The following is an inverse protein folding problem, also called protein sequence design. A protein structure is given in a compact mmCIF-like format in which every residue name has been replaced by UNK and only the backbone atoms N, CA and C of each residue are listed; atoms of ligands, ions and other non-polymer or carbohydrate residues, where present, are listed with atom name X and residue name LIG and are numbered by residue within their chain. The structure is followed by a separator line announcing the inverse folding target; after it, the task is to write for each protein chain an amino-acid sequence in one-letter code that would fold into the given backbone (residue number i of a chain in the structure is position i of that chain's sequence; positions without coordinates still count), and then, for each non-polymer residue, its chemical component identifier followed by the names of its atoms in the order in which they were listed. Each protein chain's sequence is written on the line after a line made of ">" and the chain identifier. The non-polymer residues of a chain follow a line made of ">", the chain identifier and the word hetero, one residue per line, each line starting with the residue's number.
data_IF_164067076065
#
_entry.id   IF_164067076065
#
_cell.length_a   1.000
_cell.length_b   1.000
_cell.length_c   1.000
_cell.angle_alpha   90.00
_cell.angle_beta   90.00
_cell.angle_gamma   90.00
#
_symmetry.space_group_name_H-M   'P 1'
#
loop_
_entity.id
_entity.type
_entity.pdbx_description
1 polymer ?
#
# COMPACT_ATOMS: atom_id res chain seq x y z
N UNK A 1 -60.25 -18.71 27.81
CA UNK A 1 -58.39 -18.42 26.87
C UNK A 1 -59.12 -17.90 25.84
N UNK A 2 -58.35 -16.60 25.54
CA UNK A 2 -57.76 -16.27 23.96
C UNK A 2 -59.41 -15.10 23.51
N UNK A 3 -59.36 -14.13 22.77
CA UNK A 3 -58.64 -13.37 21.89
C UNK A 3 -58.87 -13.67 20.84
N UNK A 4 -59.28 -12.99 19.91
CA UNK A 4 -59.04 -11.43 19.15
C UNK A 4 -59.69 -11.40 18.28
N UNK A 5 -60.46 -9.52 18.13
CA UNK A 5 -60.64 -8.97 16.93
C UNK A 5 -60.04 -8.68 15.93
N UNK A 6 -60.86 -9.09 14.57
CA UNK A 6 -61.30 -8.03 13.83
C UNK A 6 -60.15 -7.30 13.07
N UNK A 7 -59.90 -6.62 11.96
CA UNK A 7 -60.47 -6.23 11.16
C UNK A 7 -59.72 -6.40 9.07
N UNK A 8 -60.27 -6.54 8.39
CA UNK A 8 -59.78 -6.12 6.93
C UNK A 8 -60.07 -4.48 6.55
N UNK A 9 -58.84 -3.70 6.39
CA UNK A 9 -58.73 -2.60 4.85
C UNK A 9 -58.90 -1.28 5.93
N UNK A 10 -57.49 -0.81 5.65
CA UNK A 10 -57.88 0.64 5.24
C UNK A 10 -56.29 0.52 4.07
N UNK A 11 -56.93 1.02 3.34
CA UNK A 11 -55.33 1.58 2.22
C UNK A 11 -54.70 2.70 2.69
N UNK A 12 -54.33 2.84 3.68
CA UNK A 12 -53.33 4.01 3.70
C UNK A 12 -52.22 4.08 2.60
N UNK A 13 -51.83 5.06 1.48
CA UNK A 13 -51.12 5.66 0.67
C UNK A 13 -49.96 6.15 1.72
N UNK A 14 -48.91 5.34 1.57
CA UNK A 14 -47.61 6.03 2.58
C UNK A 14 -46.74 6.30 0.60
N UNK A 15 -46.24 7.42 0.74
CA UNK A 15 -45.64 7.57 -0.30
C UNK A 15 -44.39 7.12 0.01
N UNK A 16 -43.89 5.94 -0.42
CA UNK A 16 -42.35 5.54 -0.13
C UNK A 16 -41.38 6.62 -0.58
N UNK A 17 -40.70 7.31 0.12
CA UNK A 17 -39.83 8.36 0.11
C UNK A 17 -38.55 7.48 -1.11
N UNK A 18 -38.70 7.86 -2.54
CA UNK A 18 -37.70 7.46 -3.68
C UNK A 18 -36.40 7.75 -2.06
N UNK A 19 -36.11 5.89 -1.37
CA UNK A 19 -34.86 5.94 -1.06
C UNK A 19 -34.07 6.29 -2.54
N UNK A 20 -33.43 7.11 -2.84
CA UNK A 20 -32.10 7.03 -3.30
C UNK A 20 -30.83 5.99 -2.89
N UNK A 21 -30.91 5.10 -3.60
CA UNK A 21 -30.47 4.15 -3.82
C UNK A 21 -28.88 4.43 -3.91
N UNK A 22 -28.33 5.84 -3.64
CA UNK A 22 -27.11 5.66 -3.60
C UNK A 22 -26.43 4.61 -3.44
N UNK A 23 -26.03 3.78 -4.79
CA UNK A 23 -25.43 2.67 -5.39
C UNK A 23 -24.42 2.87 -4.56
N UNK A 24 -23.83 2.61 -3.77
CA UNK A 24 -22.61 2.03 -2.57
C UNK A 24 -22.47 0.92 -3.59
N UNK A 25 -21.81 0.90 -4.93
CA UNK A 25 -21.26 0.00 -5.46
C UNK A 25 -19.85 0.59 -4.33
N UNK A 26 -19.16 -0.20 -3.77
CA UNK A 26 -17.23 0.32 -2.88
C UNK A 26 -16.99 0.21 -4.15
N UNK A 27 -16.49 1.48 -4.35
CA UNK A 27 -14.97 1.68 -5.12
C UNK A 27 -14.06 0.21 -4.55
N UNK A 28 -14.21 -0.81 -5.69
CA UNK A 28 -13.38 -1.56 -5.42
C UNK A 28 -11.78 -1.08 -5.02
N UNK A 29 -11.05 -0.99 -4.19
CA UNK A 29 -9.55 -0.23 -4.08
C UNK A 29 -8.92 -1.23 -4.40
N UNK A 30 -7.80 -0.82 -5.24
CA UNK A 30 -7.02 -1.62 -5.45
C UNK A 30 -6.09 -2.15 -4.86
N UNK A 31 -6.35 -3.59 -4.96
CA UNK A 31 -5.31 -4.20 -4.42
C UNK A 31 -3.85 -4.14 -3.51
N UNK A 32 -2.91 -3.71 -4.77
CA UNK A 32 -2.05 -2.97 -4.50
C UNK A 32 -2.19 -1.30 -3.19
N UNK A 33 -2.77 -1.31 -3.02
CA UNK A 33 -3.22 0.04 -1.94
C UNK A 33 -3.93 -0.61 -0.54
N UNK A 34 -4.11 -1.99 -0.45
CA UNK A 34 -4.44 -2.22 0.75
C UNK A 34 -3.75 -2.52 1.83
N UNK A 35 -4.42 -1.96 3.30
CA UNK A 35 -3.76 -2.03 4.50
C UNK A 35 -4.49 -3.59 5.35
N UNK A 36 -3.51 -4.16 5.70
CA UNK A 36 -4.74 -5.48 6.47
C UNK A 36 -5.38 -4.74 7.72
N UNK A 37 -6.01 -5.43 8.46
CA UNK A 37 -7.02 -4.89 9.68
C UNK A 37 -6.35 -5.72 10.95
N UNK A 38 -5.71 -6.46 10.69
CA UNK A 38 -5.03 -7.54 11.88
C UNK A 38 -3.34 -7.05 11.58
N UNK A 39 -2.64 -7.43 13.12
CA UNK A 39 -1.61 -7.22 13.08
C UNK A 39 -1.08 -8.93 12.95
N UNK A 40 0.13 -8.60 11.88
CA UNK A 40 1.02 -10.02 12.09
C UNK A 40 0.57 -11.02 13.08
N UNK A 41 0.69 -12.21 13.19
CA UNK A 41 0.78 -13.14 14.30
C UNK A 41 1.66 -13.86 14.32
N UNK A 42 2.86 -14.19 13.41
CA UNK A 42 4.22 -14.68 14.17
C UNK A 42 5.32 -13.93 12.47
N UNK A 43 6.60 -14.35 13.15
CA UNK A 43 7.60 -14.45 12.05
C UNK A 43 7.69 -15.01 10.86
N UNK A 44 7.24 -15.93 10.90
CA UNK A 44 6.83 -16.74 9.34
C UNK A 44 5.92 -15.81 8.25
N UNK A 45 4.42 -15.58 8.98
CA UNK A 45 3.95 -14.46 8.40
C UNK A 45 4.47 -13.14 7.59
N UNK A 46 5.31 -12.63 8.68
CA UNK A 46 5.72 -11.47 8.47
C UNK A 46 7.12 -12.00 7.45
N UNK A 47 7.67 -13.02 6.85
CA UNK A 47 8.71 -13.67 6.36
C UNK A 47 7.80 -13.49 5.15
N UNK A 48 6.68 -14.35 5.27
CA UNK A 48 5.83 -14.71 3.53
C UNK A 48 5.54 -13.25 3.22
N UNK A 49 4.87 -11.58 3.82
CA UNK A 49 4.32 -10.53 3.16
C UNK A 49 5.69 -9.72 2.76
N UNK A 50 6.82 -9.94 3.63
CA UNK A 50 8.34 -9.38 2.85
C UNK A 50 8.87 -9.55 2.06
N UNK A 51 8.13 -11.29 1.15
CA UNK A 51 8.87 -11.76 -0.11
C UNK A 51 8.18 -11.65 -0.96
N UNK A 52 6.44 -11.55 -0.62
CA UNK A 52 5.52 -10.88 -1.39
C UNK A 52 5.64 -9.51 -2.16
N UNK A 53 6.04 -8.58 -0.77
CA UNK A 53 6.45 -7.50 -1.57
C UNK A 53 7.85 -6.91 -2.38
N UNK A 54 8.50 -7.73 -2.06
CA UNK A 54 9.79 -7.97 -2.70
C UNK A 54 9.19 -8.52 -4.13
N UNK A 55 8.90 -9.55 -4.68
CA UNK A 55 8.39 -9.94 -5.76
C UNK A 55 7.52 -8.83 -6.14
N UNK A 56 6.25 -8.70 -5.74
CA UNK A 56 5.75 -7.59 -6.12
C UNK A 56 6.28 -6.16 -7.01
N UNK A 57 7.52 -5.69 -5.92
CA UNK A 57 8.05 -4.47 -6.28
C UNK A 57 9.14 -4.80 -7.42
N UNK A 58 9.80 -6.00 -7.83
CA UNK A 58 10.21 -6.22 -8.90
C UNK A 58 9.16 -6.25 -10.21
N UNK A 59 8.48 -6.73 -10.10
CA UNK A 59 7.21 -6.63 -11.29
C UNK A 59 6.80 -5.17 -11.61
N UNK A 60 6.73 -4.40 -10.57
CA UNK A 60 6.31 -3.13 -11.07
C UNK A 60 7.31 -2.42 -11.49
N UNK A 61 8.83 -2.39 -11.17
CA UNK A 61 10.13 -1.92 -11.41
C UNK A 61 10.15 -1.93 -12.49
N UNK A 62 10.18 -3.63 -12.88
CA UNK A 62 10.14 -3.88 -14.61
C UNK A 62 9.60 -3.50 -15.43
N UNK A 63 8.24 -3.19 -14.90
CA UNK A 63 7.28 -2.73 -15.86
C UNK A 63 7.43 -0.76 -16.50
N UNK A 64 7.66 -0.04 -15.25
CA UNK A 64 8.16 1.06 -14.75
C UNK A 64 9.21 1.36 -15.57
N UNK A 65 10.32 0.56 -15.87
CA UNK A 65 11.14 0.32 -16.88
C UNK A 65 10.71 0.51 -18.20
N UNK A 66 10.29 -0.51 -18.82
CA UNK A 66 9.76 -0.59 -20.00
C UNK A 66 8.96 1.10 -20.06
N UNK A 67 7.94 1.52 -19.04
CA UNK A 67 7.23 2.85 -19.68
C UNK A 67 8.38 3.83 -19.75
N UNK A 68 9.15 3.97 -19.04
CA UNK A 68 10.48 4.94 -19.13
C UNK A 68 11.58 4.72 -20.25
N UNK A 69 11.66 3.42 -20.55
CA UNK A 69 12.45 3.78 -21.94
C UNK A 69 11.79 4.30 -23.23
N UNK A 70 9.82 4.01 -23.27
CA UNK A 70 9.19 4.78 -24.07
C UNK A 70 8.93 5.89 -24.26
N UNK A 71 8.65 6.20 -22.96
CA UNK A 71 8.55 8.03 -22.81
C UNK A 71 10.31 8.84 -23.38
N UNK A 72 11.24 8.22 -22.53
CA UNK A 72 12.25 8.86 -23.01
C UNK A 72 12.14 8.84 -24.97
N UNK A 73 12.03 7.89 -25.68
CA UNK A 73 11.88 7.98 -26.92
C UNK A 73 11.28 9.40 -27.52
N UNK A 74 10.06 9.05 -27.04
CA UNK A 74 8.65 9.97 -27.02
C UNK A 74 9.57 11.74 -26.84
N UNK A 75 10.16 11.75 -25.67
CA UNK A 75 10.50 13.20 -25.73
C UNK A 75 11.66 14.05 -25.90
N UNK A 76 12.72 12.53 -26.97
CA UNK A 76 13.43 13.18 -27.58
C UNK A 76 14.91 13.35 -26.26
N UNK A 77 14.96 12.52 -25.28
CA UNK A 77 15.27 12.84 -24.05
C UNK A 77 17.26 13.03 -24.24
N UNK A 78 18.02 12.56 -24.96
CA UNK A 78 19.23 12.68 -25.27
C UNK A 78 19.45 14.27 -25.95
N UNK A 79 18.44 15.01 -26.50
CA UNK A 79 18.35 16.27 -26.91
C UNK A 79 17.56 17.23 -26.32
N UNK A 80 17.56 16.95 -24.28
CA UNK A 80 17.39 17.65 -23.63
C UNK A 80 18.34 18.16 -23.12
N UNK A 81 18.87 19.04 -22.05
CA UNK A 81 19.52 19.51 -20.92
C UNK A 81 19.33 19.22 -19.48
N UNK A 82 20.33 19.13 -18.98
CA UNK A 82 20.25 18.05 -17.90
C UNK A 82 18.88 18.52 -16.95
N UNK A 83 18.74 20.19 -16.59
CA UNK A 83 17.63 20.00 -15.72
C UNK A 83 16.11 19.58 -16.19
N UNK A 84 16.17 20.23 -17.82
CA UNK A 84 15.04 19.45 -18.71
C UNK A 84 15.18 17.99 -18.27
N UNK A 85 16.07 17.11 -18.57
CA UNK A 85 15.98 15.80 -18.05
C UNK A 85 15.74 15.93 -16.30
N UNK A 86 16.07 15.94 -15.72
CA UNK A 86 15.65 15.89 -14.55
C UNK A 86 13.65 15.94 -14.23
N UNK A 87 13.52 17.73 -14.78
CA UNK A 87 12.00 17.75 -14.58
C UNK A 87 11.38 16.51 -15.30
N UNK A 88 11.69 15.99 -16.77
CA UNK A 88 10.80 14.90 -17.18
C UNK A 88 10.91 13.33 -16.56
N UNK A 89 11.86 13.44 -15.49
CA UNK A 89 12.07 12.38 -14.77
C UNK A 89 11.47 12.63 -13.59
N UNK A 90 11.38 13.50 -12.80
CA UNK A 90 10.04 14.16 -11.93
C UNK A 90 8.89 13.16 -12.49
N UNK A 91 8.24 14.49 -13.10
CA UNK A 91 7.23 14.14 -13.97
C UNK A 91 6.73 12.96 -14.08
N UNK A 92 7.47 11.76 -14.74
CA UNK A 92 7.55 10.97 -15.38
C UNK A 92 7.35 9.77 -14.17
N UNK A 93 8.40 9.68 -12.83
CA UNK A 93 8.35 9.41 -11.84
C UNK A 93 6.81 9.31 -11.03
N UNK A 94 6.72 10.75 -11.01
CA UNK A 94 5.67 11.04 -10.03
C UNK A 94 4.06 10.52 -10.84
N UNK A 95 3.95 10.31 -12.26
CA UNK A 95 2.64 10.10 -12.49
C UNK A 95 2.32 8.81 -13.10
N UNK A 96 3.59 7.75 -13.40
CA UNK A 96 3.58 6.78 -13.59
C UNK A 96 3.12 5.88 -12.42
N UNK A 97 1.91 5.06 -12.65
CA UNK A 97 1.26 4.19 -11.80
C UNK A 97 2.34 2.99 -11.14
N UNK A 98 2.85 2.71 -12.10
CA UNK A 98 3.51 1.31 -11.82
C UNK A 98 4.75 1.84 -10.88
N UNK A 99 5.42 3.33 -10.65
CA UNK A 99 6.60 3.43 -10.05
C UNK A 99 5.62 3.71 -9.04
N UNK A 100 4.67 4.09 -9.03
CA UNK A 100 4.01 4.49 -7.54
C UNK A 100 3.56 3.39 -7.18
N UNK A 101 3.33 2.34 -7.29
CA UNK A 101 3.07 0.31 -6.79
C UNK A 101 4.19 0.58 -6.03
N UNK A 102 5.32 0.79 -6.81
CA UNK A 102 6.94 -0.05 -6.44
C UNK A 102 7.00 0.65 -5.12
N UNK A 103 6.90 2.26 -5.36
CA UNK A 103 7.18 2.31 -3.92
C UNK A 103 6.44 2.42 -2.80
N UNK A 104 4.93 2.17 -2.93
CA UNK A 104 4.22 1.46 -2.00
C UNK A 104 5.15 0.32 -1.63
N UNK A 105 5.39 -1.01 -2.69
CA UNK A 105 5.83 -1.85 -1.74
C UNK A 105 7.10 -1.78 -1.25
N UNK A 106 8.13 -1.01 -1.40
CA UNK A 106 9.31 -0.48 -0.58
C UNK A 106 8.90 -0.21 0.67
N UNK A 107 7.94 0.53 0.72
CA UNK A 107 7.74 1.28 1.96
C UNK A 107 7.07 0.10 2.66
N UNK A 108 6.24 -0.95 2.18
CA UNK A 108 6.01 -2.37 3.16
C UNK A 108 6.92 -3.36 3.32
N UNK A 109 8.28 -3.16 2.76
CA UNK A 109 9.85 -3.71 3.00
C UNK A 109 9.72 -3.20 4.74
N UNK A 110 9.93 -1.60 4.47
CA UNK A 110 10.24 -1.24 5.93
C UNK A 110 9.32 -1.20 6.98
N UNK A 111 8.23 -1.13 6.52
CA UNK A 111 6.75 -1.85 7.77
C UNK A 111 7.07 -3.15 8.13
N UNK A 112 7.67 -4.12 7.61
CA UNK A 112 7.62 -5.64 7.94
C UNK A 112 9.51 -5.84 8.64
N UNK A 113 10.46 -5.05 8.49
CA UNK A 113 10.99 -4.97 9.05
C UNK A 113 10.71 -4.51 10.48
N UNK A 114 10.21 -3.06 10.43
CA UNK A 114 9.81 -2.49 11.63
C UNK A 114 8.60 -3.80 12.64
N UNK A 115 7.96 -4.27 11.95
CA UNK A 115 7.00 -5.87 12.90
C UNK A 115 8.13 -6.58 13.30
N UNK A 116 9.17 -7.08 12.38
CA UNK A 116 10.09 -8.02 12.86
C UNK A 116 10.95 -7.57 14.35
N UNK A 117 11.16 -5.95 14.28
CA UNK A 117 12.05 -5.72 15.48
C UNK A 117 10.89 -5.88 16.96
N UNK A 118 9.53 -5.68 16.29
CA UNK A 118 8.35 -5.78 17.93
C UNK A 118 8.95 -7.67 18.08
N UNK A 119 8.73 -8.31 17.22
CA UNK A 119 8.90 -9.72 17.49
C UNK A 119 10.40 -10.29 18.16
N UNK A 120 11.64 -9.40 17.76
CA UNK A 120 12.84 -9.78 17.50
C UNK A 120 14.08 -8.78 17.14
N UNK A 121 13.86 -8.13 18.14
CA UNK A 121 15.42 -6.89 18.23
C UNK A 121 16.70 -7.14 17.46
N UNK A 122 16.89 -8.38 17.42
CA UNK A 122 18.54 -8.78 16.79
C UNK A 122 17.88 -9.79 15.88
N UNK A 123 16.66 -9.71 14.91
CA UNK A 123 16.30 -10.81 13.70
C UNK A 123 17.11 -10.43 12.69
N UNK A 124 18.16 -11.16 11.79
CA UNK A 124 18.68 -10.87 10.76
C UNK A 124 18.16 -12.43 9.76
N UNK A 125 17.80 -12.43 8.42
CA UNK A 125 17.69 -13.74 8.11
C UNK A 125 17.69 -12.97 6.65
N UNK A 126 18.66 -13.70 5.49
CA UNK A 126 18.39 -13.48 4.10
C UNK A 126 17.57 -14.31 3.50
N UNK A 127 16.10 -14.23 3.09
CA UNK A 127 15.53 -14.58 2.31
C UNK A 127 15.35 -14.95 0.67
N UNK A 128 14.85 -15.96 0.68
CA UNK A 128 14.48 -16.34 -0.96
C UNK A 128 13.22 -16.02 -1.23
N UNK A 129 12.73 -15.06 -2.34
CA UNK A 129 11.41 -14.84 -2.57
C UNK A 129 10.98 -15.87 -3.67
N UNK A 130 9.84 -16.08 -3.92
CA UNK A 130 8.87 -16.92 -5.06
C UNK A 130 9.71 -16.67 -6.84
N UNK A 131 10.21 -15.52 -6.99
CA UNK A 131 10.50 -15.32 -8.01
C UNK A 131 12.62 -15.59 -8.06
N UNK A 132 13.20 -16.13 -6.83
CA UNK A 132 14.33 -16.28 -6.81
C UNK A 132 15.15 -15.38 -6.65
N UNK A 133 14.44 -13.88 -5.95
CA UNK A 133 15.22 -12.55 -5.85
C UNK A 133 15.60 -13.06 -4.22
N UNK A 134 17.12 -12.70 -3.73
CA UNK A 134 17.54 -12.48 -2.58
C UNK A 134 17.67 -11.16 -1.95
N UNK A 135 16.73 -11.60 -0.76
CA UNK A 135 16.61 -10.15 0.08
C UNK A 135 16.89 -10.30 1.54
N UNK A 136 17.44 -9.52 2.38
CA UNK A 136 17.78 -9.52 4.09
C UNK A 136 16.37 -8.88 4.44
N UNK A 137 15.66 -9.95 5.61
CA UNK A 137 15.22 -9.45 6.25
C UNK A 137 15.42 -9.24 7.46
N UNK A 138 15.21 -8.24 8.04
CA UNK A 138 16.12 -7.59 9.85
C UNK A 138 15.32 -6.80 10.63
N UNK A 139 15.57 -6.77 11.56
CA UNK A 139 15.09 -5.43 12.35
C UNK A 139 15.54 -4.45 12.36
N UNK A 140 14.33 -3.73 12.14
CA UNK A 140 14.56 -2.36 12.04
C UNK A 140 14.21 -1.61 13.21
N UNK A 141 14.49 -1.06 14.21
CA UNK A 141 13.55 -0.18 15.07
C UNK A 141 12.46 1.49 14.89
N UNK A 142 12.42 1.95 15.71
CA UNK A 142 11.14 3.03 15.29
C UNK A 142 11.64 4.41 14.97
N UNK A 143 12.85 4.45 15.37
CA UNK A 143 13.35 5.59 14.80
C UNK A 143 14.18 5.34 13.42
N UNK A 144 14.48 4.18 13.12
CA UNK A 144 14.73 4.35 11.19
C UNK A 144 13.69 4.16 11.03
N UNK A 145 12.39 3.81 11.13
CA UNK A 145 10.99 3.64 10.27
C UNK A 145 10.24 5.12 10.65
N UNK A 146 10.81 5.33 11.13
CA UNK A 146 10.16 7.11 10.96
C UNK A 146 10.77 7.58 9.88
N UNK A 147 12.14 7.64 10.22
CA UNK A 147 12.88 8.02 8.78
C UNK A 147 12.82 7.44 7.81
N UNK A 148 12.50 6.73 7.49
CA UNK A 148 11.99 6.36 6.22
C UNK A 148 10.40 6.56 5.92
N UNK A 149 9.43 7.04 6.78
CA UNK A 149 8.33 7.71 6.92
C UNK A 149 8.64 8.87 5.90
N UNK A 150 9.28 10.32 6.74
CA UNK A 150 9.85 11.30 6.56
C UNK A 150 10.38 11.24 5.16
N UNK A 151 11.21 10.60 4.65
CA UNK A 151 11.73 10.55 3.59
C UNK A 151 11.23 10.62 2.69
N UNK A 152 9.86 9.13 2.36
CA UNK A 152 8.71 9.21 1.72
C UNK A 152 7.85 10.27 1.32
N UNK A 153 7.60 11.03 2.37
CA UNK A 153 7.40 11.88 1.99
C UNK A 153 7.46 13.26 1.70
N UNK A 154 8.49 13.83 1.76
CA UNK A 154 9.57 14.82 1.49
C UNK A 154 9.87 13.97 -0.37
N UNK A 155 9.69 12.77 -0.94
CA UNK A 155 10.21 12.92 -2.23
C UNK A 155 9.42 13.08 -2.96
N UNK A 156 9.91 14.29 -4.05
CA UNK A 156 9.65 14.50 -5.36
C UNK A 156 8.77 13.84 -6.23
N UNK A 157 9.33 12.02 -6.28
CA UNK A 157 9.03 11.43 -7.10
C UNK A 157 7.51 10.86 -6.73
N UNK A 158 7.21 10.99 -5.40
CA UNK A 158 5.67 10.74 -4.76
C UNK A 158 4.64 11.25 -5.00
N UNK A 159 3.64 11.02 -5.74
CA UNK A 159 2.33 11.78 -5.91
C UNK A 159 1.67 12.02 -4.24
N UNK A 160 1.00 13.17 -4.15
CA UNK A 160 0.13 12.81 -3.34
C UNK A 160 -0.80 11.98 -2.12
N UNK A 161 -1.26 11.17 -3.64
CA UNK A 161 -2.51 9.84 -3.44
C UNK A 161 -1.11 9.07 -2.47
N UNK A 162 -0.18 8.48 -3.21
CA UNK A 162 0.94 7.43 -2.63
C UNK A 162 1.68 7.94 -0.91
N UNK A 163 1.76 9.46 -1.38
CA UNK A 163 2.16 9.58 0.43
C UNK A 163 0.82 10.04 1.14
N UNK A 164 -0.02 9.89 0.63
CA UNK A 164 -1.35 9.56 1.61
C UNK A 164 -1.50 7.98 2.15
N UNK A 165 -1.49 7.33 1.30
CA UNK A 165 -1.21 5.42 1.32
C UNK A 165 -0.40 5.19 2.29
N UNK A 166 1.10 5.91 1.63
CA UNK A 166 2.46 5.40 2.70
C UNK A 166 1.81 6.32 4.20
N UNK A 167 1.58 7.42 4.33
CA UNK A 167 1.46 7.83 6.17
C UNK A 167 0.00 6.71 6.62
N UNK A 168 -1.25 6.12 5.84
CA UNK A 168 -2.11 5.38 6.21
C UNK A 168 -0.91 3.85 7.04
N UNK A 169 -0.34 3.44 5.79
CA UNK A 169 0.33 2.26 6.10
C UNK A 169 1.77 2.32 7.48
N UNK A 170 2.26 3.66 7.83
CA UNK A 170 2.93 3.64 8.36
C UNK A 170 2.35 3.71 10.02
N UNK A 171 1.09 4.59 9.95
CA UNK A 171 0.26 4.34 11.05
C UNK A 171 -0.72 3.28 11.48
N UNK A 172 -0.79 2.42 10.70
CA UNK A 172 -0.77 1.04 11.27
C UNK A 172 0.50 0.00 11.25
N UNK A 173 1.35 0.57 10.66
CA UNK A 173 2.52 0.13 10.92
C UNK A 173 3.10 0.32 12.44
N UNK A 174 3.56 1.12 12.99
CA UNK A 174 4.10 2.03 14.13
C UNK A 174 2.91 1.14 15.74
N UNK A 175 1.80 0.75 15.00
CA UNK A 175 0.70 0.46 16.51
C UNK A 175 1.92 -0.46 16.93
N UNK A 176 1.12 -1.11 17.89
CA UNK A 176 2.50 -2.06 18.92
C UNK A 176 1.64 -3.54 18.40
N UNK A 177 2.20 -4.60 18.25
CA UNK A 177 2.01 -5.68 17.68
C UNK A 177 1.27 -7.07 19.19
N UNK A 178 0.29 -6.88 19.16
CA UNK A 178 -0.10 -8.09 20.48
C UNK A 178 0.14 -8.75 20.64
N UNK A 179 0.45 -9.34 19.48
CA UNK A 179 1.14 -11.21 19.30
C UNK A 179 2.51 -11.37 19.19
N UNK A 180 3.16 -10.00 19.10
CA UNK A 180 4.75 -9.61 19.77
C UNK A 180 4.53 -9.79 21.46
N UNK A 181 5.43 -10.85 21.72
CA UNK A 181 5.47 -11.31 23.14
C UNK A 181 6.58 -9.84 23.86
N UNK A 182 6.03 -8.93 24.54
CA UNK A 182 6.65 -8.17 25.70
C UNK A 182 7.98 -8.53 26.55
#
# INVERSE_FOLDING_TARGET
>A
MKKLLLAFSSISLTAIPSLNIISCTPEIEDEDYFIPTEQPKNIEEIETNFKLAVDKNEDFLVQAYKEWAEHKIKIDWDNLKKDEQDIERIKFNHNSIETQKSKIYIFWMSVYEYKIYQFDKNYKKELVTNNGIKDTLKAENEETFKFFLELALKNEFYNDKTKEHIKKMYDWGIQENPNAKV
#
